data_IF_734500377439
#
_entry.id   IF_734500377439
#
_cell.length_a   1.000
_cell.length_b   1.000
_cell.length_c   1.000
_cell.angle_alpha   90.00
_cell.angle_beta   90.00
_cell.angle_gamma   90.00
#
_symmetry.space_group_name_H-M   'P 1'
#
loop_
_entity.id
_entity.type
_entity.pdbx_description
1 polymer ?
#
# COMPACT_ATOMS: atom_id res chain seq x y z
N UNK A 1 18.89 3.96 6.00
CA UNK A 1 18.28 4.25 5.37
C UNK A 1 17.62 3.25 4.25
N UNK A 2 18.79 2.43 3.66
CA UNK A 2 18.08 1.56 2.89
C UNK A 2 17.26 0.85 3.70
N UNK A 3 16.29 -0.18 3.07
CA UNK A 3 14.83 -0.50 3.39
C UNK A 3 15.53 -1.84 3.91
N UNK A 4 16.83 -2.50 3.36
CA UNK A 4 17.57 -3.53 3.79
C UNK A 4 19.06 -3.32 3.67
N UNK A 5 20.04 -4.09 4.19
CA UNK A 5 21.38 -4.05 3.73
C UNK A 5 21.51 -4.02 2.58
N UNK A 6 22.15 -3.08 1.59
CA UNK A 6 22.99 -3.18 0.40
C UNK A 6 23.85 -3.83 -0.01
N UNK A 7 23.78 -4.77 -0.58
CA UNK A 7 25.02 -5.80 -1.87
C UNK A 7 25.98 -4.59 -2.14
N UNK A 8 27.19 -5.62 -1.85
CA UNK A 8 28.13 -4.72 -2.69
C UNK A 8 27.96 -4.55 -3.97
N UNK A 9 27.88 -4.76 -4.75
CA UNK A 9 27.46 -4.31 -6.17
C UNK A 9 26.30 -3.74 -5.91
N UNK A 10 25.40 -3.62 -5.27
CA UNK A 10 24.32 -2.64 -5.57
C UNK A 10 24.49 -0.81 -4.70
N UNK A 11 25.94 -1.11 -3.53
CA UNK A 11 26.25 -0.33 -2.99
C UNK A 11 27.05 0.54 -4.41
N UNK A 12 28.04 -0.34 -5.22
CA UNK A 12 28.69 0.35 -5.74
C UNK A 12 28.23 1.54 -7.04
N UNK A 13 27.49 0.61 -7.75
CA UNK A 13 26.43 1.52 -8.52
C UNK A 13 25.29 2.25 -8.37
N UNK A 14 24.96 2.48 -6.64
CA UNK A 14 24.68 3.87 -6.23
C UNK A 14 25.72 5.35 -6.35
N UNK A 15 26.94 4.79 -5.97
CA UNK A 15 27.99 5.53 -6.20
C UNK A 15 28.46 5.85 -7.36
N UNK A 16 28.09 4.84 -8.25
CA UNK A 16 28.51 5.10 -10.06
C UNK A 16 27.36 5.85 -10.35
N UNK A 17 26.63 6.65 -9.83
CA UNK A 17 25.56 7.33 -10.67
C UNK A 17 25.77 8.49 -10.32
N UNK A 18 25.71 9.65 -11.84
CA UNK A 18 25.96 10.74 -11.95
C UNK A 18 24.72 11.47 -11.34
N UNK A 19 24.67 12.43 -10.69
CA UNK A 19 23.57 13.26 -10.65
C UNK A 19 23.58 14.73 -10.94
N UNK A 20 24.38 15.21 -11.82
CA UNK A 20 24.62 16.58 -11.96
C UNK A 20 24.45 16.28 -13.53
N UNK A 21 23.81 15.62 -13.77
CA UNK A 21 23.48 15.90 -15.50
C UNK A 21 22.71 17.05 -15.53
N UNK A 22 23.00 17.55 -17.09
CA UNK A 22 22.85 19.30 -17.94
C UNK A 22 20.78 18.77 -17.64
N UNK A 23 20.34 17.64 -17.89
CA UNK A 23 18.63 17.69 -18.43
C UNK A 23 18.18 17.05 -16.47
N UNK A 24 19.08 16.76 -15.26
CA UNK A 24 18.12 16.48 -13.82
C UNK A 24 17.66 15.58 -14.40
N UNK A 25 18.70 14.43 -14.78
CA UNK A 25 17.59 12.78 -14.71
C UNK A 25 19.26 12.71 -14.44
N UNK A 26 19.02 11.66 -13.35
CA UNK A 26 20.18 10.61 -12.68
C UNK A 26 20.26 9.32 -13.46
N UNK A 27 21.72 9.87 -14.39
CA UNK A 27 22.49 8.44 -15.16
C UNK A 27 23.51 7.75 -14.50
N UNK A 28 23.45 6.19 -14.53
CA UNK A 28 24.49 5.32 -14.55
C UNK A 28 26.27 5.74 -15.12
N UNK A 29 26.96 6.35 -14.57
CA UNK A 29 28.32 6.58 -15.25
C UNK A 29 28.91 5.30 -15.51
N UNK A 30 29.05 4.33 -16.62
CA UNK A 30 29.69 2.88 -16.67
C UNK A 30 31.19 3.88 -16.18
N UNK A 31 31.86 4.30 -16.73
CA UNK A 31 33.19 4.73 -16.46
C UNK A 31 33.67 4.79 -14.99
N UNK A 32 33.09 5.46 -13.78
CA UNK A 32 32.82 5.22 -12.55
C UNK A 32 32.45 4.03 -11.56
N UNK A 33 31.82 2.89 -12.68
CA UNK A 33 32.21 1.23 -12.07
C UNK A 33 33.21 1.00 -11.68
N UNK A 34 33.78 0.69 -10.36
CA UNK A 34 34.96 0.01 -9.87
C UNK A 34 34.79 -1.57 -10.18
N UNK A 35 36.44 -1.77 -11.08
CA UNK A 35 36.52 -2.90 -11.37
C UNK A 35 36.73 -4.19 -10.11
N UNK A 36 37.43 -3.71 -8.91
CA UNK A 36 37.34 -4.32 -7.65
C UNK A 36 36.33 -3.78 -6.45
N UNK A 37 35.05 -3.48 -6.53
CA UNK A 37 33.98 -2.73 -5.93
C UNK A 37 33.71 -3.23 -4.24
N UNK A 38 34.21 -4.54 -3.90
CA UNK A 38 34.64 -4.66 -2.37
C UNK A 38 36.08 -4.14 -1.72
N UNK A 39 37.15 -3.88 -2.28
CA UNK A 39 37.92 -3.58 -2.33
C UNK A 39 38.02 -2.16 -2.22
N UNK A 40 37.71 -1.22 -3.24
CA UNK A 40 37.00 0.08 -2.91
C UNK A 40 36.40 0.62 -2.08
N UNK A 41 35.40 -0.10 -2.02
CA UNK A 41 34.34 0.51 -0.61
C UNK A 41 34.87 0.35 0.80
N UNK A 42 36.10 -1.01 0.24
CA UNK A 42 36.84 -1.14 2.34
C UNK A 42 37.97 0.06 2.65
N UNK A 43 38.36 0.81 0.72
CA UNK A 43 38.98 1.93 0.91
C UNK A 43 38.43 3.21 1.60
N UNK A 44 37.12 3.18 1.20
CA UNK A 44 36.43 4.75 1.36
C UNK A 44 35.95 4.97 2.79
N UNK A 45 35.71 3.95 2.99
CA UNK A 45 34.71 3.70 4.56
C UNK A 45 34.93 2.44 5.57
N UNK A 46 36.43 2.15 5.83
CA UNK A 46 36.60 1.22 6.20
C UNK A 46 36.32 1.19 7.75
N UNK A 47 36.92 2.39 8.23
CA UNK A 47 36.18 2.42 9.98
C UNK A 47 34.61 2.54 10.10
N UNK A 48 33.86 2.59 9.39
CA UNK A 48 32.50 3.12 9.64
C UNK A 48 31.57 1.77 8.97
N UNK A 49 31.83 0.85 7.81
CA UNK A 49 31.18 0.10 7.35
C UNK A 49 31.95 -1.66 7.10
N UNK A 50 31.17 -2.58 7.47
CA UNK A 50 31.85 -4.08 6.99
C UNK A 50 30.85 -4.83 6.43
N UNK A 51 31.64 -5.65 5.80
CA UNK A 51 31.07 -6.47 4.30
C UNK A 51 31.05 -7.62 5.25
N UNK A 52 29.73 -8.46 5.34
CA UNK A 52 29.09 -9.43 6.11
C UNK A 52 28.53 -10.31 4.97
N UNK A 53 28.65 -11.96 5.19
CA UNK A 53 28.09 -12.78 4.75
C UNK A 53 26.46 -12.54 5.19
N UNK A 54 24.88 -12.66 4.34
CA UNK A 54 23.63 -12.62 4.83
C UNK A 54 24.11 -14.10 5.70
N UNK A 55 23.28 -14.07 6.97
CA UNK A 55 22.79 -14.84 8.11
C UNK A 55 22.18 -15.71 7.33
N UNK A 56 22.39 -17.23 8.02
CA UNK A 56 21.29 -18.13 7.30
C UNK A 56 19.59 -17.94 7.76
N UNK A 57 19.12 -16.54 8.50
CA UNK A 57 17.61 -16.61 8.70
C UNK A 57 17.03 -16.23 7.64
N UNK A 58 17.77 -15.98 6.29
CA UNK A 58 16.44 -14.96 5.43
C UNK A 58 16.57 -16.22 3.84
N UNK A 59 15.16 -16.80 3.84
CA UNK A 59 15.15 -17.49 3.58
C UNK A 59 14.55 -17.28 1.67
N UNK A 60 15.01 -16.12 1.50
CA UNK A 60 14.68 -15.36 0.12
C UNK A 60 16.10 -15.13 -0.82
N UNK A 61 17.21 -16.46 -0.52
CA UNK A 61 18.53 -16.15 -1.50
C UNK A 61 18.54 -17.23 -1.64
N UNK A 62 17.73 -17.09 -2.91
CA UNK A 62 18.20 -18.57 -4.24
C UNK A 62 19.11 -17.40 -4.84
N UNK A 63 20.46 -18.27 -4.83
CA UNK A 63 21.72 -18.41 -5.51
C UNK A 63 22.48 -16.89 -5.39
N UNK A 64 23.50 -17.11 -4.47
CA UNK A 64 25.03 -16.74 -5.00
C UNK A 64 25.12 -15.90 -3.27
N UNK A 65 25.78 -16.67 -2.50
CA UNK A 65 26.50 -15.77 -1.08
C UNK A 65 27.03 -14.21 -1.69
N UNK A 66 26.01 -13.43 -1.98
CA UNK A 66 26.44 -12.05 -2.13
C UNK A 66 26.80 -11.12 -0.38
N UNK A 67 27.57 -11.10 -1.12
CA UNK A 67 27.82 -9.70 0.67
C UNK A 67 27.23 -8.77 0.41
N UNK A 68 26.92 -8.23 2.17
CA UNK A 68 25.94 -7.24 2.32
C UNK A 68 27.26 -6.08 3.43
N UNK A 69 26.53 -5.10 2.95
CA UNK A 69 27.40 -4.16 3.75
C UNK A 69 26.36 -3.20 4.92
N UNK A 70 27.12 -3.19 5.81
CA UNK A 70 26.56 -2.86 7.41
C UNK A 70 27.49 -2.11 8.19
N UNK A 71 26.78 -1.26 8.73
CA UNK A 71 27.84 -0.42 9.78
C UNK A 71 28.29 -1.45 10.43
N UNK A 72 29.92 -0.57 10.88
CA UNK A 72 30.70 -2.08 11.99
C UNK A 72 29.80 -1.97 13.21
N UNK A 73 29.49 -1.02 13.74
CA UNK A 73 28.15 -1.42 14.75
C UNK A 73 27.47 0.12 14.93
N UNK A 74 26.51 -0.59 15.27
CA UNK A 74 24.64 -0.01 15.67
C UNK A 74 24.80 1.50 16.13
N UNK A 75 25.60 1.73 17.09
CA UNK A 75 26.29 3.09 17.99
C UNK A 75 26.70 3.91 16.76
N UNK A 76 27.25 3.60 15.92
CA UNK A 76 27.55 5.00 14.40
C UNK A 76 26.55 5.13 13.93
N UNK A 77 25.81 3.97 13.61
CA UNK A 77 24.35 4.24 12.83
C UNK A 77 23.61 5.29 13.87
N UNK A 78 23.81 5.04 15.05
CA UNK A 78 22.53 5.88 15.76
C UNK A 78 23.39 7.29 16.15
N UNK A 79 24.28 7.54 16.68
CA UNK A 79 25.04 8.65 16.39
C UNK A 79 25.08 9.43 15.38
N UNK A 80 25.30 8.96 14.22
CA UNK A 80 24.84 9.45 12.52
C UNK A 80 23.93 10.47 12.38
N UNK A 81 22.65 9.43 13.32
CA UNK A 81 21.27 9.80 12.52
C UNK A 81 20.85 10.84 13.96
N UNK A 82 21.50 10.36 14.73
CA UNK A 82 21.32 11.38 15.96
C UNK A 82 20.83 12.77 16.20
N UNK A 83 19.29 13.60 16.78
CA UNK A 83 19.51 14.78 17.20
C UNK A 83 20.93 15.85 18.00
N UNK A 84 21.79 14.94 18.29
CA UNK A 84 23.16 15.41 19.16
C UNK A 84 23.54 16.10 17.81
N UNK A 85 23.94 15.32 16.61
CA UNK A 85 24.66 15.85 15.40
C UNK A 85 23.89 17.08 14.92
N UNK A 86 22.43 17.11 15.03
CA UNK A 86 21.88 18.20 14.62
C UNK A 86 22.12 19.54 14.89
N UNK A 87 22.52 19.70 16.04
CA UNK A 87 22.40 20.36 17.28
C UNK A 87 24.28 20.85 17.39
N UNK A 88 25.14 19.87 16.37
CA UNK A 88 26.84 20.09 16.64
C UNK A 88 26.73 21.58 16.05
N UNK A 89 27.78 22.38 16.24
CA UNK A 89 28.46 22.93 15.63
C UNK A 89 29.81 22.97 14.58
N UNK A 90 30.39 23.20 13.38
CA UNK A 90 31.31 23.08 13.02
C UNK A 90 31.62 22.01 12.08
N UNK A 91 32.77 21.34 11.91
CA UNK A 91 32.94 20.29 11.33
C UNK A 91 32.14 19.05 11.19
N UNK A 92 31.93 18.59 12.71
CA UNK A 92 30.91 17.67 12.94
C UNK A 92 29.66 17.54 12.47
N UNK A 93 28.90 18.90 12.69
CA UNK A 93 27.94 18.37 11.81
C UNK A 93 28.08 18.08 10.14
N UNK A 94 29.05 18.50 9.46
CA UNK A 94 28.96 17.05 8.18
C UNK A 94 28.90 16.40 8.40
N UNK A 95 28.93 14.98 9.15
CA UNK A 95 29.07 13.93 8.89
C UNK A 95 27.48 13.59 9.76
N UNK A 96 27.04 14.26 9.76
CA UNK A 96 25.37 14.28 10.29
C UNK A 96 24.68 13.42 8.82
N UNK A 97 23.47 12.31 9.06
CA UNK A 97 22.92 11.70 7.64
C UNK A 97 21.69 12.20 7.96
N UNK A 98 20.65 13.31 6.78
CA UNK A 98 20.21 13.27 7.20
C UNK A 98 19.36 12.76 5.96
N UNK A 99 18.59 11.76 6.18
CA UNK A 99 17.50 10.98 6.25
C UNK A 99 16.54 11.62 4.94
N UNK A 100 16.32 12.64 4.66
CA UNK A 100 15.63 12.94 3.39
C UNK A 100 16.34 13.09 2.30
N UNK A 101 17.77 13.87 2.84
CA UNK A 101 18.72 13.98 1.39
C UNK A 101 19.44 12.30 1.10
N UNK A 102 19.23 11.38 1.76
CA UNK A 102 19.67 10.10 1.85
C UNK A 102 18.94 9.01 1.33
N UNK A 103 17.30 9.45 1.43
CA UNK A 103 16.39 8.81 0.55
C UNK A 103 16.49 9.57 -0.65
N UNK A 104 16.76 11.12 -0.88
CA UNK A 104 16.95 11.33 -1.91
C UNK A 104 17.90 10.61 -3.07
N UNK A 105 18.93 10.78 -2.71
CA UNK A 105 20.26 9.81 -3.36
C UNK A 105 19.51 8.21 -3.40
N UNK A 106 19.21 7.38 -2.46
CA UNK A 106 18.82 6.30 -3.04
C UNK A 106 17.42 6.35 -3.90
N UNK A 107 16.85 7.01 -4.20
CA UNK A 107 15.84 7.08 -4.75
C UNK A 107 16.29 7.54 -6.56
N UNK A 108 17.14 8.79 -6.56
CA UNK A 108 17.86 9.13 -7.88
C UNK A 108 18.52 7.85 -8.25
N UNK A 109 19.50 7.26 -7.54
CA UNK A 109 20.15 6.00 -7.83
C UNK A 109 19.32 4.98 -8.59
N UNK A 110 18.45 4.63 -8.00
CA UNK A 110 16.90 3.47 -8.29
C UNK A 110 16.56 4.11 -9.38
N UNK A 111 15.82 5.15 -9.79
CA UNK A 111 15.83 5.58 -10.53
C UNK A 111 16.35 5.72 -11.92
N UNK A 112 18.28 6.20 -11.79
CA UNK A 112 18.98 5.88 -12.81
C UNK A 112 19.14 4.80 -13.26
N UNK A 113 19.36 3.49 -12.74
CA UNK A 113 19.89 2.32 -12.59
C UNK A 113 17.99 1.22 -13.42
N UNK A 114 17.00 2.15 -13.32
CA UNK A 114 15.76 1.74 -13.44
C UNK A 114 15.47 2.09 -15.55
N UNK A 115 15.91 4.05 -15.75
CA UNK A 115 16.08 4.02 -16.62
C UNK A 115 17.25 3.73 -17.92
N UNK A 116 17.86 2.57 -17.17
CA UNK A 116 18.74 2.42 -18.60
C UNK A 116 18.32 0.51 -18.56
N UNK A 117 17.17 0.35 -17.93
CA UNK A 117 16.92 -1.33 -18.25
C UNK A 117 16.13 -0.93 -19.02
N UNK A 118 16.40 -2.31 -20.17
CA UNK A 118 15.49 -2.06 -21.41
C UNK A 118 14.33 -3.45 -21.56
N UNK A 119 13.40 -3.63 -22.43
CA UNK A 119 12.53 -4.44 -22.86
C UNK A 119 13.21 -5.99 -22.39
N UNK A 120 14.35 -6.06 -23.05
CA UNK A 120 15.10 -7.39 -22.78
C UNK A 120 15.58 -7.80 -21.56
N UNK A 121 14.94 -7.95 -20.19
CA UNK A 121 15.27 -8.91 -19.26
C UNK A 121 15.17 -9.97 -19.30
N UNK A 122 16.51 -10.56 -19.53
CA UNK A 122 17.09 -11.80 -19.50
C UNK A 122 17.98 -12.31 -18.33
N UNK A 123 17.85 -13.59 -17.83
CA UNK A 123 18.82 -13.91 -16.64
C UNK A 123 19.95 -13.02 -16.50
N UNK A 124 20.80 -12.47 -16.77
CA UNK A 124 21.79 -12.09 -16.53
C UNK A 124 21.91 -10.15 -16.79
N UNK A 125 20.47 -10.04 -16.60
CA UNK A 125 19.77 -8.52 -15.93
C UNK A 125 20.49 -7.98 -14.70
N UNK A 126 20.83 -9.07 -13.67
CA UNK A 126 20.95 -8.72 -12.19
C UNK A 126 22.67 -8.70 -12.48
N UNK A 127 23.32 -9.11 -13.40
CA UNK A 127 24.71 -9.09 -13.43
C UNK A 127 25.09 -7.75 -13.83
N UNK A 128 24.36 -7.53 -14.92
CA UNK A 128 24.49 -6.71 -15.59
C UNK A 128 24.31 -5.10 -14.92
N UNK A 129 23.41 -5.27 -14.01
CA UNK A 129 22.66 -3.99 -13.04
C UNK A 129 22.20 -4.36 -12.03
N UNK A 130 23.07 -4.69 -11.08
CA UNK A 130 23.33 -4.89 -9.40
C UNK A 130 22.15 -4.37 -8.73
N UNK A 131 21.87 -3.27 -9.21
CA UNK A 131 20.90 -2.03 -8.20
C UNK A 131 19.29 -2.34 -9.07
N UNK A 132 19.46 -3.17 -10.17
CA UNK A 132 17.75 -2.89 -10.25
C UNK A 132 16.76 -3.49 -9.91
N UNK A 133 17.28 -4.70 -9.32
CA UNK A 133 16.35 -5.47 -8.49
C UNK A 133 15.70 -4.71 -7.16
N UNK A 134 16.83 -4.29 -6.98
CA UNK A 134 16.70 -3.52 -5.01
C UNK A 134 15.66 -2.18 -5.84
N UNK A 135 16.24 -1.81 -6.92
CA UNK A 135 15.27 -0.57 -7.49
C UNK A 135 14.27 -0.89 -7.76
N UNK A 136 13.35 -1.42 -8.16
CA UNK A 136 12.27 -1.93 -9.18
C UNK A 136 11.69 -2.11 -7.33
N UNK A 137 12.01 -2.73 -6.61
CA UNK A 137 11.31 -3.04 -5.23
C UNK A 137 11.09 -2.14 -4.37
N UNK A 138 12.09 -0.76 -4.84
CA UNK A 138 11.87 0.11 -3.17
C UNK A 138 12.06 1.47 -2.90
N UNK A 139 12.37 1.83 -4.76
CA UNK A 139 12.35 3.26 -5.40
C UNK A 139 11.58 4.08 -4.89
N UNK A 140 10.19 3.20 -4.76
CA UNK A 140 8.66 4.06 -4.57
C UNK A 140 8.92 4.17 -3.06
N UNK A 141 9.37 3.81 -2.48
CA UNK A 141 9.27 3.56 -0.52
C UNK A 141 10.12 5.02 -0.72
N UNK A 142 11.03 5.15 -1.51
CA UNK A 142 12.44 6.06 -0.98
C UNK A 142 11.70 7.76 -1.59
N UNK A 143 11.23 7.60 -2.66
CA UNK A 143 10.86 8.41 -3.51
C UNK A 143 9.34 8.87 -2.39
N UNK A 144 8.92 8.42 -1.84
CA UNK A 144 7.82 8.89 -0.92
C UNK A 144 8.09 9.32 0.09
N UNK A 145 8.93 9.55 0.57
CA UNK A 145 9.75 10.05 1.67
C UNK A 145 9.66 11.39 2.25
N UNK A 146 9.05 12.52 2.46
CA UNK A 146 9.43 14.17 2.77
C UNK A 146 8.59 14.37 1.19
N UNK A 147 9.47 15.52 0.77
CA UNK A 147 9.91 15.78 -0.40
C UNK A 147 10.41 15.14 -1.48
N UNK A 148 10.96 14.06 -1.39
CA UNK A 148 11.53 13.53 -2.60
C UNK A 148 11.17 13.15 -3.94
N UNK A 149 9.67 13.11 -3.79
CA UNK A 149 9.21 12.75 -5.04
C UNK A 149 9.35 14.35 -6.09
N UNK A 150 9.04 15.43 -5.25
CA UNK A 150 9.24 16.56 -6.23
C UNK A 150 10.71 16.68 -6.91
N UNK A 151 11.45 16.55 -5.89
CA UNK A 151 12.87 16.75 -6.53
C UNK A 151 13.24 15.47 -7.53
N UNK A 152 12.74 14.28 -7.79
CA UNK A 152 12.72 13.65 -8.73
C UNK A 152 12.07 13.73 -10.15
N UNK A 153 10.97 14.50 -10.21
CA UNK A 153 9.95 14.73 -11.17
C UNK A 153 10.43 15.01 -12.50
N UNK A 154 11.57 14.98 -12.93
CA UNK A 154 12.22 14.66 -14.45
C UNK A 154 12.34 13.13 -14.74
N UNK A 155 13.05 12.74 -13.70
CA UNK A 155 13.13 11.11 -13.42
C UNK A 155 11.74 10.27 -13.62
N UNK A 156 10.77 10.67 -12.68
CA UNK A 156 9.77 9.86 -12.53
C UNK A 156 9.13 10.00 -14.34
N UNK A 157 9.22 11.70 -14.61
CA UNK A 157 8.35 11.23 -15.64
C UNK A 157 8.92 10.79 -16.64
N UNK A 158 10.05 10.74 -16.83
CA UNK A 158 10.96 10.15 -17.71
C UNK A 158 10.44 8.39 -18.32
N UNK A 159 10.49 8.22 -16.42
CA UNK A 159 10.07 6.76 -16.37
C UNK A 159 8.63 6.18 -16.50
N UNK A 160 8.16 6.93 -16.38
CA UNK A 160 6.32 6.73 -16.53
C UNK A 160 5.90 7.31 -18.06
N UNK A 161 6.95 7.62 -18.86
CA UNK A 161 6.18 7.80 -20.33
C UNK A 161 5.79 6.40 -20.99
N UNK A 162 4.80 6.66 -21.61
CA UNK A 162 4.12 5.33 -22.38
C UNK A 162 5.15 5.19 -23.72
N UNK A 163 5.65 6.07 -24.44
CA UNK A 163 6.70 6.20 -25.62
C UNK A 163 7.74 5.30 -25.05
N UNK A 164 8.27 4.90 -23.87
CA UNK A 164 9.64 4.34 -23.53
C UNK A 164 9.61 3.10 -23.00
N UNK A 165 10.67 2.31 -23.28
CA UNK A 165 10.30 0.77 -22.56
C UNK A 165 10.77 0.59 -20.92
N UNK A 166 11.18 1.87 -20.46
CA UNK A 166 11.15 1.68 -18.73
C UNK A 166 10.26 1.71 -18.03
N UNK A 167 9.14 1.80 -18.22
CA UNK A 167 8.13 1.78 -16.87
C UNK A 167 7.38 0.20 -17.11
N UNK A 168 7.72 -0.40 -18.57
CA UNK A 168 7.23 -1.81 -18.38
C UNK A 168 8.13 -3.02 -18.28
N UNK A 169 9.59 -2.33 -18.41
CA UNK A 169 10.74 -3.02 -17.49
C UNK A 169 10.99 -3.04 -16.12
N UNK A 170 10.24 -2.07 -15.51
CA UNK A 170 10.02 -2.14 -13.97
C UNK A 170 8.95 -2.61 -13.83
N UNK A 171 7.86 -2.85 -14.54
CA UNK A 171 6.62 -3.99 -14.09
C UNK A 171 7.25 -5.13 -14.17
N UNK A 172 8.21 -5.52 -15.26
CA UNK A 172 8.79 -6.67 -15.26
C UNK A 172 9.29 -7.22 -14.32
N UNK A 173 10.36 -6.18 -13.40
CA UNK A 173 11.15 -6.82 -12.33
C UNK A 173 10.39 -6.86 -10.96
N UNK A 174 9.48 -6.12 -11.11
CA UNK A 174 8.56 -5.61 -9.86
C UNK A 174 7.18 -5.71 -10.41
N UNK A 175 6.18 -6.05 -10.11
CA UNK A 175 4.81 -4.90 -9.89
C UNK A 175 4.62 -5.08 -8.63
N UNK A 176 4.65 -3.70 -8.27
CA UNK A 176 3.75 -3.27 -6.81
C UNK A 176 2.52 -3.51 -6.69
N UNK A 177 1.38 -3.99 -7.87
CA UNK A 177 0.41 -4.01 -7.41
C UNK A 177 0.05 -5.92 -7.17
N UNK A 178 0.79 -6.58 -6.89
CA UNK A 178 0.92 -7.88 -7.09
C UNK A 178 0.18 -8.59 -6.18
N UNK A 179 1.00 -8.03 -4.84
CA UNK A 179 0.25 -8.10 -3.32
C UNK A 179 0.26 -7.15 -2.62
N UNK A 180 -0.77 -6.52 -2.56
CA UNK A 180 -0.72 -5.16 -1.39
C UNK A 180 -0.84 -6.27 -0.23
N UNK A 181 -0.01 -5.57 1.08
CA UNK A 181 0.30 -6.58 1.94
C UNK A 181 -0.58 -6.58 3.16
N UNK A 182 -2.10 -6.32 3.09
CA UNK A 182 -3.44 -6.57 3.33
C UNK A 182 -4.37 -6.90 3.19
N UNK A 183 -4.23 -7.76 2.42
CA UNK A 183 -5.04 -8.72 1.73
C UNK A 183 -4.89 -10.03 1.50
N UNK A 184 -4.32 -10.41 2.68
CA UNK A 184 -3.54 -12.02 2.62
C UNK A 184 -4.85 -13.56 2.98
N UNK A 185 -6.02 -12.94 3.39
CA UNK A 185 -7.27 -13.73 3.28
C UNK A 185 -8.13 -13.87 2.42
N UNK A 186 -8.57 -12.61 1.66
CA UNK A 186 -9.56 -13.09 0.53
C UNK A 186 -9.07 -13.00 -0.55
N UNK A 187 -7.45 -12.48 -0.75
CA UNK A 187 -7.07 -12.82 -2.45
C UNK A 187 -7.05 -14.48 -2.63
N UNK A 188 -7.57 -14.85 -2.30
CA UNK A 188 -7.61 -16.68 -2.65
C UNK A 188 -8.66 -17.03 -3.71
N UNK A 189 -9.49 -15.84 -3.79
CA UNK A 189 -10.71 -16.10 -4.54
C UNK A 189 -10.88 -15.12 -5.72
N UNK A 190 -9.74 -14.46 -6.07
CA UNK A 190 -10.14 -13.18 -6.99
C UNK A 190 -9.19 -13.85 -8.31
N UNK A 191 -9.65 -14.08 -9.47
CA UNK A 191 -8.77 -14.53 -10.54
C UNK A 191 -7.87 -13.00 -10.93
N UNK A 192 -6.56 -13.02 -10.03
CA UNK A 192 -5.67 -11.54 -10.89
C UNK A 192 -5.71 -11.97 -12.23
N UNK A 193 -6.33 -11.34 -13.00
CA UNK A 193 -6.40 -10.82 -14.33
C UNK A 193 -5.03 -9.73 -14.88
N UNK A 194 -4.01 -10.12 -14.96
CA UNK A 194 -2.71 -9.51 -15.14
C UNK A 194 -3.12 -8.49 -16.42
N UNK A 195 -3.78 -7.44 -16.17
CA UNK A 195 -4.33 -6.16 -16.91
C UNK A 195 -2.92 -5.74 -16.76
N UNK A 196 -2.03 -4.88 -17.60
CA UNK A 196 -0.99 -3.68 -17.10
C UNK A 196 -2.08 -2.89 -16.94
N UNK A 197 -2.03 -2.29 -15.52
CA UNK A 197 -2.52 -0.69 -15.60
C UNK A 197 -1.73 0.54 -16.57
N UNK A 198 -2.58 1.53 -16.59
CA UNK A 198 -2.01 2.66 -17.16
C UNK A 198 -0.90 3.58 -16.45
N UNK A 199 0.05 4.16 -16.46
CA UNK A 199 1.13 4.63 -15.98
C UNK A 199 0.28 5.80 -14.73
N UNK A 200 -0.41 6.16 -14.83
CA UNK A 200 -1.29 7.05 -14.07
C UNK A 200 -1.84 6.37 -12.74
N UNK A 201 -2.63 5.08 -12.80
CA UNK A 201 -2.85 4.03 -12.02
C UNK A 201 -1.49 3.75 -11.17
N UNK A 202 -0.62 3.46 -11.07
CA UNK A 202 0.89 3.37 -10.23
C UNK A 202 1.17 5.22 -10.21
N UNK A 203 1.34 5.42 -10.71
CA UNK A 203 1.43 7.17 -9.89
C UNK A 203 0.69 7.20 -8.87
N UNK A 204 -1.03 7.11 -9.09
CA UNK A 204 -1.59 7.43 -8.10
C UNK A 204 -1.81 6.40 -7.16
N UNK A 205 -1.97 5.15 -6.90
CA UNK A 205 -1.30 4.13 -6.18
C UNK A 205 -0.09 4.47 -4.98
N UNK A 206 1.29 5.29 -5.64
CA UNK A 206 1.68 5.65 -4.94
C UNK A 206 1.86 6.92 -4.75
N UNK A 207 0.43 7.67 -4.77
CA UNK A 207 0.91 9.01 -4.25
C UNK A 207 1.52 10.05 -4.64
N UNK A 208 2.21 9.79 -5.91
CA UNK A 208 2.63 11.11 -6.88
C UNK A 208 2.04 11.84 -7.11
N UNK A 209 1.65 12.59 -6.31
CA UNK A 209 1.10 13.90 -6.95
C UNK A 209 1.06 14.94 -7.82
N UNK A 210 2.39 15.16 -7.84
CA UNK A 210 2.72 16.20 -9.22
C UNK A 210 3.06 15.21 -10.71
N UNK A 211 3.47 13.78 -10.29
CA UNK A 211 3.52 13.16 -11.55
C UNK A 211 2.24 12.85 -12.05
N UNK A 212 1.04 12.48 -11.13
CA UNK A 212 -0.39 12.32 -11.29
C UNK A 212 -0.45 13.35 -11.80
N UNK A 213 -0.48 15.19 -11.79
CA UNK A 213 -0.78 15.95 -12.38
C UNK A 213 -0.65 15.88 -13.80
N UNK A 214 1.05 15.71 -13.67
CA UNK A 214 1.39 15.94 -15.32
C UNK A 214 0.89 14.59 -16.42
N UNK A 215 0.65 13.72 -15.85
CA UNK A 215 0.35 12.18 -16.54
C UNK A 215 -1.33 12.83 -16.95
N UNK A 216 -2.28 13.45 -16.08
CA UNK A 216 -3.77 13.81 -16.53
C UNK A 216 -3.45 14.61 -17.94
N UNK A 217 -2.69 15.62 -17.45
CA UNK A 217 -2.60 16.73 -18.68
C UNK A 217 -1.63 15.96 -20.22
N UNK A 218 -0.80 15.01 -19.98
CA UNK A 218 -0.80 14.39 -21.05
C UNK A 218 -1.38 13.51 -21.53
N UNK A 219 -2.60 12.42 -20.67
CA UNK A 219 -3.31 11.43 -21.09
C UNK A 219 -4.39 11.26 -19.99
N UNK A 220 -5.33 12.66 -20.41
CA UNK A 220 -6.24 12.95 -19.75
C UNK A 220 -7.46 11.23 -19.79
N UNK A 221 -7.21 10.19 -20.90
CA UNK A 221 -8.22 9.35 -21.21
C UNK A 221 -7.63 8.23 -20.15
N UNK A 222 -6.65 8.38 -19.48
CA UNK A 222 -6.25 7.59 -18.57
C UNK A 222 -6.65 7.87 -17.13
N UNK A 223 -7.13 8.97 -16.59
CA UNK A 223 -8.20 9.20 -15.58
C UNK A 223 -8.78 7.96 -15.00
N UNK A 224 -9.83 7.52 -15.99
CA UNK A 224 -10.84 6.11 -16.14
C UNK A 224 -10.34 5.24 -16.11
N UNK A 225 -9.14 5.25 -17.33
CA UNK A 225 -8.80 3.80 -17.18
C UNK A 225 -8.76 2.28 -16.51
N UNK A 226 -9.69 1.45 -17.18
CA UNK A 226 -9.51 -0.03 -16.09
C UNK A 226 -8.08 -0.34 -16.49
N UNK A 227 -7.82 -1.16 -15.14
CA UNK A 227 -6.73 -2.07 -14.66
C UNK A 227 -6.37 -1.87 -13.53
N UNK A 228 -5.10 -2.58 -13.06
CA UNK A 228 -4.83 -2.89 -11.90
C UNK A 228 -5.56 -4.08 -10.71
N UNK A 229 -4.86 -4.25 -9.85
CA UNK A 229 -6.17 -4.34 -8.55
C UNK A 229 -7.21 -3.89 -8.38
N UNK A 230 -7.03 -2.22 -7.72
CA UNK A 230 -7.94 -1.67 -7.47
C UNK A 230 -8.49 -1.04 -8.28
N UNK A 231 -8.79 -1.30 -9.83
CA UNK A 231 -9.27 -1.41 -11.31
C UNK A 231 -9.14 0.43 -11.83
N UNK A 232 -9.14 1.62 -10.63
CA UNK A 232 -9.17 2.47 -11.61
C UNK A 232 -8.46 3.42 -10.55
N UNK A 233 -7.34 4.35 -11.35
CA UNK A 233 -6.19 5.60 -10.80
C UNK A 233 -6.78 6.07 -9.51
N UNK A 234 -8.14 6.78 -9.22
CA UNK A 234 -9.12 7.18 -7.84
C UNK A 234 -8.98 6.23 -6.94
N UNK A 235 -9.39 4.85 -6.92
CA UNK A 235 -9.76 3.85 -6.58
C UNK A 235 -8.35 3.30 -5.55
N UNK A 236 -7.20 2.80 -6.42
CA UNK A 236 -5.52 2.73 -6.19
C UNK A 236 -4.98 4.05 -5.15
N UNK A 237 -5.43 5.51 -5.15
CA UNK A 237 -4.98 6.66 -4.77
C UNK A 237 -5.51 6.34 -3.39
N UNK A 238 -6.94 6.23 -2.86
CA UNK A 238 -8.13 6.30 -1.60
C UNK A 238 -6.75 5.15 -1.09
N UNK A 239 -6.29 3.58 -1.85
CA UNK A 239 -6.06 2.23 -0.90
C UNK A 239 -4.85 2.76 -0.51
N UNK A 240 -4.34 3.40 -1.09
CA UNK A 240 -2.27 4.24 -0.40
C UNK A 240 -3.09 4.69 0.42
N UNK A 241 -4.29 5.77 0.65
CA UNK A 241 -4.34 6.76 1.67
C UNK A 241 -3.90 8.41 1.52
N UNK A 242 -3.51 8.34 -0.08
CA UNK A 242 -3.27 9.68 -0.97
C UNK A 242 -4.33 10.33 -1.07
N UNK A 243 -5.14 11.20 -0.42
CA UNK A 243 -6.01 11.97 -0.13
C UNK A 243 -5.65 13.13 -1.35
N UNK A 244 -4.95 14.04 -1.13
CA UNK A 244 -4.81 14.87 -2.20
C UNK A 244 -4.79 14.76 -3.58
N UNK A 245 -4.19 13.27 -3.99
CA UNK A 245 -4.19 12.89 -5.40
C UNK A 245 -5.76 12.58 -5.37
N UNK A 246 -6.50 11.46 -4.31
CA UNK A 246 -7.31 11.22 -4.80
C UNK A 246 -8.34 12.28 -5.55
N UNK A 247 -8.44 13.74 -4.52
CA UNK A 247 -9.16 15.00 -4.93
C UNK A 247 -8.62 15.30 -6.21
N UNK A 248 -7.27 15.69 -6.15
CA UNK A 248 -6.64 16.02 -7.63
C UNK A 248 -7.77 15.23 -9.15
N UNK A 249 -7.35 13.88 -9.07
CA UNK A 249 -8.11 12.79 -9.42
C UNK A 249 -9.59 13.00 -9.82
N UNK A 250 -10.14 13.10 -8.97
CA UNK A 250 -11.87 13.21 -8.44
C UNK A 250 -12.19 14.80 -9.14
N UNK A 251 -11.63 15.96 -9.02
CA UNK A 251 -11.89 16.98 -9.61
C UNK A 251 -11.65 17.11 -11.43
N UNK A 252 -10.51 16.47 -11.70
CA UNK A 252 -10.36 15.49 -13.49
C UNK A 252 -11.39 14.57 -13.73
N UNK A 253 -12.33 14.11 -13.06
CA UNK A 253 -13.39 13.55 -13.94
C UNK A 253 -13.39 11.77 -13.53
N UNK A 254 -12.33 11.43 -12.58
CA UNK A 254 -12.50 10.02 -12.15
C UNK A 254 -13.67 10.03 -11.41
N UNK A 255 -13.63 8.74 -11.77
CA UNK A 255 -15.33 7.90 -11.43
C UNK A 255 -15.11 7.36 -10.05
N UNK A 256 -16.02 7.48 -9.26
CA UNK A 256 -15.75 6.89 -7.86
C UNK A 256 -16.98 5.59 -7.68
N UNK A 257 -17.87 5.51 -8.94
CA UNK A 257 -18.58 4.80 -8.86
C UNK A 257 -18.32 3.13 -9.66
N UNK A 258 -17.37 3.11 -9.22
CA UNK A 258 -16.40 1.54 -9.79
C UNK A 258 -16.96 0.73 -9.46
N UNK A 259 -17.54 -0.71 -10.00
CA UNK A 259 -17.64 -2.15 -9.28
C UNK A 259 -17.01 -3.24 -9.88
N UNK A 260 -16.24 -3.83 -9.12
CA UNK A 260 -15.11 -4.81 -8.59
C UNK A 260 -15.97 -6.58 -9.32
N UNK A 261 -14.64 -7.07 -8.75
CA UNK A 261 -15.65 -8.58 -8.88
C UNK A 261 -16.95 -8.61 -7.95
N UNK A 262 -17.94 -9.61 -8.07
CA UNK A 262 -18.87 -9.47 -7.24
C UNK A 262 -19.84 -8.06 -7.22
N UNK A 263 -19.95 -7.38 -8.03
CA UNK A 263 -20.61 -6.19 -8.28
C UNK A 263 -20.26 -5.21 -6.46
N UNK A 264 -19.42 -5.36 -6.24
CA UNK A 264 -18.75 -4.83 -4.62
C UNK A 264 -18.28 -3.38 -5.27
N UNK A 265 -18.58 -2.25 -4.60
CA UNK A 265 -17.63 -1.05 -4.73
C UNK A 265 -16.64 -0.67 -3.69
N UNK A 266 -15.95 0.31 -3.78
CA UNK A 266 -14.88 0.65 -2.98
C UNK A 266 -15.25 0.90 -1.80
N UNK A 267 -16.62 0.92 -1.69
CA UNK A 267 -17.00 1.41 0.41
C UNK A 267 -17.32 0.22 0.60
N UNK A 268 -17.35 -1.02 0.23
CA UNK A 268 -17.79 -2.16 0.76
C UNK A 268 -16.45 -2.65 0.97
N UNK A 269 -15.23 -2.65 0.36
CA UNK A 269 -13.83 -3.03 0.46
C UNK A 269 -13.33 -2.30 2.12
N UNK A 270 -13.67 -0.88 2.10
CA UNK A 270 -13.31 0.49 2.91
C UNK A 270 -13.90 0.01 4.17
N UNK A 271 -15.33 -0.51 3.60
CA UNK A 271 -16.15 -0.67 5.39
C UNK A 271 -15.66 -2.61 5.95
N UNK A 272 -15.49 -3.05 5.24
CA UNK A 272 -14.76 -4.31 5.53
C UNK A 272 -13.01 -3.84 5.95
N UNK A 273 -12.03 -3.55 5.52
CA UNK A 273 -10.92 -3.23 6.27
C UNK A 273 -11.00 -1.97 7.34
N UNK A 274 -12.49 -1.09 7.71
CA UNK A 274 -11.97 -0.45 8.54
C UNK A 274 -11.19 0.37 8.70
N UNK A 275 -11.46 1.31 7.20
CA UNK A 275 -10.40 2.32 6.76
C UNK A 275 -11.19 3.24 6.92
N UNK A 276 -11.22 4.50 7.75
CA UNK A 276 -11.91 5.39 8.36
C UNK A 276 -11.86 6.57 7.36
N UNK A 277 -11.05 7.18 6.73
CA UNK A 277 -10.74 8.03 6.41
C UNK A 277 -11.17 7.73 4.83
N UNK A 278 -10.69 6.65 4.26
CA UNK A 278 -11.47 6.49 2.98
C UNK A 278 -12.82 6.08 2.90
N UNK A 279 -13.84 5.61 3.46
CA UNK A 279 -14.97 5.67 4.14
C UNK A 279 -15.76 7.30 3.64
N UNK A 280 -14.71 8.24 4.39
CA UNK A 280 -15.35 9.32 4.71
C UNK A 280 -14.75 9.91 3.03
N UNK A 281 -14.10 9.74 2.56
CA UNK A 281 -13.89 10.37 1.02
C UNK A 281 -14.87 9.79 0.12
N UNK A 282 -15.09 8.23 0.23
CA UNK A 282 -15.89 7.83 -0.83
C UNK A 282 -17.86 8.38 -0.72
N UNK A 283 -17.61 8.87 0.80
CA UNK A 283 -18.90 9.51 0.88
C UNK A 283 -19.04 10.84 0.56
N UNK A 284 -17.98 11.59 0.64
CA UNK A 284 -17.55 12.72 0.24
C UNK A 284 -17.81 12.92 -1.64
N UNK A 285 -17.25 11.66 -1.98
CA UNK A 285 -17.42 11.78 -3.34
C UNK A 285 -19.10 11.01 -3.77
N UNK A 286 -19.83 11.09 -3.21
CA UNK A 286 -21.09 10.72 -3.67
C UNK A 286 -21.47 9.37 -3.47
N UNK A 287 -20.77 8.35 -2.98
CA UNK A 287 -20.29 7.23 -2.92
C UNK A 287 -21.56 6.36 -2.50
N UNK A 288 -22.70 5.73 -3.34
CA UNK A 288 -24.08 5.26 -2.50
C UNK A 288 -23.94 4.34 -1.43
N UNK A 289 -24.18 4.79 0.11
CA UNK A 289 -23.72 4.43 1.11
C UNK A 289 -24.89 2.86 1.93
N UNK A 290 -25.56 2.47 0.48
CA UNK A 290 -26.72 1.45 0.46
C UNK A 290 -26.86 0.76 -0.68
N UNK A 291 -25.37 1.01 -1.72
CA UNK A 291 -24.98 0.03 -2.56
C UNK A 291 -24.89 -1.57 -1.91
N UNK A 292 -25.46 -2.30 -3.44
CA UNK A 292 -25.56 -3.77 -3.05
C UNK A 292 -24.45 -4.39 -3.87
N UNK A 293 -23.60 -5.21 -3.59
CA UNK A 293 -22.73 -6.26 -4.18
C UNK A 293 -23.88 -7.42 -4.86
N UNK A 294 -23.15 -8.19 -5.22
CA UNK A 294 -23.81 -9.37 -6.09
C UNK A 294 -24.56 -10.54 -5.35
N UNK A 295 -24.75 -10.44 -4.17
CA UNK A 295 -24.85 -11.08 -2.95
C UNK A 295 -25.94 -10.24 -1.81
N UNK A 296 -26.20 -8.84 -2.57
CA UNK A 296 -26.95 -8.07 -2.07
C UNK A 296 -26.59 -7.57 -1.04
N UNK A 297 -25.46 -7.31 -0.22
CA UNK A 297 -25.16 -6.90 1.01
C UNK A 297 -24.56 -6.04 0.67
N UNK A 298 -24.77 -4.91 1.87
CA UNK A 298 -24.22 -3.49 1.62
C UNK A 298 -22.45 -3.22 2.54
N UNK A 299 -22.65 -2.01 1.90
CA UNK A 299 -20.90 -1.71 3.19
C UNK A 299 -21.04 -2.13 4.44
N UNK A 300 -22.44 -1.37 5.04
CA UNK A 300 -22.76 -1.85 6.19
C UNK A 300 -22.96 -3.21 6.86
N UNK A 301 -23.54 -4.31 6.36
CA UNK A 301 -23.44 -5.69 6.11
C UNK A 301 -21.44 -6.26 6.21
N UNK A 302 -20.60 -5.65 5.09
CA UNK A 302 -19.63 -5.76 5.38
C UNK A 302 -18.37 -5.64 6.48
N UNK A 303 -19.02 -4.08 6.55
CA UNK A 303 -18.08 -3.40 7.62
C UNK A 303 -18.75 -4.59 9.12
N UNK A 304 -20.39 -5.02 9.80
CA UNK A 304 -20.69 -6.08 10.84
C UNK A 304 -19.78 -7.48 10.76
N UNK A 305 -19.12 -7.74 9.85
CA UNK A 305 -18.38 -8.99 9.07
C UNK A 305 -16.67 -8.74 9.66
N UNK A 306 -16.49 -7.37 9.65
CA UNK A 306 -14.92 -7.05 9.16
C UNK A 306 -14.49 -7.55 10.49
N UNK A 307 -13.01 -8.06 10.59
CA UNK A 307 -12.34 -8.91 11.85
C UNK A 307 -11.38 -7.45 11.91
N UNK A 308 -11.31 -6.64 11.59
CA UNK A 308 -10.80 -4.88 12.20
C UNK A 308 -11.68 -4.35 13.06
N UNK A 309 -12.80 -4.81 13.71
CA UNK A 309 -13.68 -3.91 14.55
C UNK A 309 -12.57 -4.18 16.04
N UNK A 310 -11.78 -2.49 16.21
CA UNK A 310 -11.47 -2.37 17.23
C UNK A 310 -12.26 -1.22 18.18
N UNK A 311 -13.01 -0.47 16.94
CA UNK A 311 -13.48 0.48 17.92
C UNK A 311 -14.96 0.97 17.55
N UNK A 312 -15.48 0.09 16.21
CA UNK A 312 -16.46 0.44 15.74
C UNK A 312 -16.87 2.43 14.79
N UNK A 313 -15.54 2.64 14.61
CA UNK A 313 -16.34 3.58 13.55
C UNK A 313 -16.23 3.81 12.33
N UNK A 314 -16.28 2.84 11.38
CA UNK A 314 -16.69 2.98 10.53
C UNK A 314 -18.16 2.69 10.14
N UNK A 315 -18.62 1.75 11.33
CA UNK A 315 -20.08 0.90 11.19
C UNK A 315 -20.76 2.18 11.98
N UNK A 316 -20.43 3.12 12.98
CA UNK A 316 -21.17 4.57 13.19
C UNK A 316 -20.97 5.56 12.30
N UNK A 317 -20.12 5.80 11.59
CA UNK A 317 -20.09 6.63 10.26
C UNK A 317 -20.96 6.32 9.40
N UNK A 318 -21.00 5.05 8.87
CA UNK A 318 -21.95 4.59 7.92
C UNK A 318 -23.20 4.98 8.62
N UNK A 319 -23.84 3.79 9.68
CA UNK A 319 -25.18 4.71 10.67
C UNK A 319 -25.62 6.08 10.17
N UNK A 320 -24.64 7.28 10.88
CA UNK A 320 -24.97 8.22 10.93
C UNK A 320 -25.04 8.76 9.78
N UNK A 321 -24.42 8.47 8.60
CA UNK A 321 -24.91 8.57 7.08
C UNK A 321 -25.99 7.94 6.35
N UNK A 322 -26.47 7.30 6.79
CA UNK A 322 -28.38 7.05 6.81
C UNK A 322 -28.13 5.31 6.37
N UNK A 323 -26.71 4.33 6.72
CA UNK A 323 -27.29 3.26 6.11
C UNK A 323 -28.04 2.55 6.71
N UNK A 324 -29.13 1.86 5.97
CA UNK A 324 -29.98 1.18 6.32
C UNK A 324 -29.81 -0.29 7.20
N UNK A 325 -29.59 0.14 8.50
CA UNK A 325 -29.79 -0.48 9.67
C UNK A 325 -30.46 -2.14 9.55
N UNK A 326 -31.53 -2.06 8.59
CA UNK A 326 -31.87 -3.52 8.43
C UNK A 326 -32.22 -4.31 7.28
N UNK A 327 -30.95 -3.60 6.09
CA UNK A 327 -30.40 -3.96 5.23
C UNK A 327 -30.57 -5.52 4.71
N UNK A 328 -31.21 -6.60 4.23
CA UNK A 328 -31.57 -8.05 4.04
C UNK A 328 -30.41 -8.42 2.92
N UNK A 329 -29.60 -9.25 2.98
CA UNK A 329 -28.88 -10.18 2.24
C UNK A 329 -29.61 -11.26 1.26
N UNK A 330 -29.45 -11.53 -0.11
CA UNK A 330 -30.32 -12.09 -1.03
C UNK A 330 -29.54 -13.64 -0.66
N UNK A 331 -28.65 -13.61 -0.13
CA UNK A 331 -28.34 -15.41 -0.38
C UNK A 331 -28.57 -16.01 0.91
N UNK A 332 -28.98 -15.48 2.47
CA UNK A 332 -29.22 -16.13 3.64
C UNK A 332 -30.09 -14.74 4.26
N UNK A 333 -30.60 -14.06 3.33
CA UNK A 333 -31.86 -13.15 4.57
C UNK A 333 -31.20 -12.67 5.82
N UNK A 334 -29.74 -12.68 6.08
CA UNK A 334 -28.82 -12.20 7.35
C UNK A 334 -28.88 -10.29 7.13
N UNK A 335 -29.08 -9.73 8.15
CA UNK A 335 -29.59 -8.61 8.55
C UNK A 335 -27.95 -8.43 8.84
N UNK A 336 -26.76 -7.06 8.94
CA UNK A 336 -25.81 -6.45 9.70
C UNK A 336 -25.96 -7.23 11.11
N UNK A 337 -27.19 -7.15 12.23
CA UNK A 337 -27.18 -7.70 13.34
C UNK A 337 -27.20 -9.14 13.67
N UNK A 338 -27.27 -9.87 12.57
CA UNK A 338 -27.12 -11.39 12.52
C UNK A 338 -25.82 -11.45 11.80
N UNK A 339 -24.60 -10.63 11.17
CA UNK A 339 -23.87 -11.27 11.14
C UNK A 339 -22.80 -10.49 12.23
N UNK A 340 -23.01 -9.50 12.91
CA UNK A 340 -22.60 -9.04 14.30
C UNK A 340 -22.43 -9.86 15.01
N UNK A 341 -23.38 -10.23 15.59
CA UNK A 341 -24.22 -11.16 16.33
C UNK A 341 -23.53 -12.75 16.07
N UNK A 342 -23.44 -12.85 14.98
CA UNK A 342 -22.17 -14.14 14.20
C UNK A 342 -20.84 -14.38 14.72
N UNK A 343 -20.53 -13.12 14.05
CA UNK A 343 -18.92 -12.81 14.29
C UNK A 343 -18.77 -12.78 16.10
N UNK A 344 -19.37 -12.30 16.62
CA UNK A 344 -18.85 -12.10 18.41
C UNK A 344 -18.49 -10.17 18.09
N UNK A 345 -19.11 -9.20 17.35
CA UNK A 345 -18.56 -8.33 17.07
C UNK A 345 -19.49 -7.39 18.13
N UNK A 346 -19.31 -7.47 19.37
CA UNK A 346 -20.30 -6.40 20.37
C UNK A 346 -20.47 -5.29 20.29
N UNK A 347 -19.26 -4.56 19.78
CA UNK A 347 -19.62 -3.10 19.66
C UNK A 347 -20.24 -2.75 18.12
N UNK A 348 -20.16 -3.45 17.21
CA UNK A 348 -20.99 -3.71 15.88
C UNK A 348 -22.47 -3.71 16.86
N UNK A 349 -22.64 -5.18 17.67
CA UNK A 349 -23.94 -5.49 18.22
C UNK A 349 -24.79 -3.81 18.79
N UNK A 350 -24.40 -3.50 19.81
CA UNK A 350 -24.06 -1.96 20.26
C UNK A 350 -24.58 -1.28 19.17
N UNK A 351 -23.90 -0.87 18.62
CA UNK A 351 -24.13 0.42 17.75
C UNK A 351 -25.37 0.26 16.95
N UNK A 352 -25.69 -1.39 16.29
CA UNK A 352 -26.76 -1.35 15.57
C UNK A 352 -28.17 -1.22 16.22
N UNK A 353 -28.18 -1.85 17.43
CA UNK A 353 -29.38 -1.46 17.97
C UNK A 353 -29.12 -0.22 18.52
N UNK A 354 -28.92 0.22 19.17
CA UNK A 354 -28.74 1.76 19.02
C UNK A 354 -29.37 2.71 17.69
N UNK A 355 -29.21 2.12 16.65
CA UNK A 355 -29.70 2.67 15.68
C UNK A 355 -30.81 2.03 14.98
N UNK A 356 -31.86 1.01 16.19
CA UNK A 356 -32.97 0.79 15.34
C UNK A 356 -32.56 -0.46 14.72
N UNK A 357 -31.96 -1.36 14.72
CA UNK A 357 -31.34 -2.77 14.44
C UNK A 357 -33.16 -3.68 15.14
N UNK A 358 -33.41 -4.50 14.02
CA UNK A 358 -34.51 -5.16 14.27
C UNK A 358 -34.10 -6.26 14.86
N UNK A 359 -34.49 -6.40 16.07
CA UNK A 359 -33.66 -7.33 16.96
C UNK A 359 -34.45 -8.89 16.97
N UNK A 360 -35.58 -9.08 16.12
CA UNK A 360 -36.72 -10.13 16.03
C UNK A 360 -36.55 -10.59 14.63
N UNK A 361 -35.51 -9.73 13.67
CA UNK A 361 -35.98 -10.39 12.08
C UNK A 361 -35.63 -11.72 12.19
N UNK A 362 -35.68 -12.39 10.89
CA UNK A 362 -35.37 -13.73 11.02
C UNK A 362 -34.60 -14.02 9.38
N UNK A 363 -33.98 -14.83 9.22
CA UNK A 363 -32.97 -14.84 8.58
C UNK A 363 -33.33 -15.96 7.70
N UNK A 364 -33.23 -16.28 6.38
CA UNK A 364 -33.89 -17.48 5.62
C UNK A 364 -34.10 -19.01 6.26
N UNK A 365 -33.18 -19.09 6.55
CA UNK A 365 -33.26 -20.17 7.69
C UNK A 365 -33.91 -19.99 9.34
N UNK A 366 -34.62 -19.09 9.33
CA UNK A 366 -35.15 -18.91 10.13
C UNK A 366 -34.96 -18.51 11.85
N UNK A 367 -33.87 -18.10 11.74
CA UNK A 367 -33.24 -17.94 12.68
C UNK A 367 -32.53 -16.61 13.47
N UNK A 368 -32.87 -16.00 14.31
CA UNK A 368 -32.94 -14.79 14.95
C UNK A 368 -31.18 -14.45 14.91
N UNK A 369 -30.90 -13.36 15.58
CA UNK A 369 -29.87 -12.98 15.59
C UNK A 369 -28.88 -13.50 17.05
N UNK A 370 -30.24 -13.40 18.40
CA UNK A 370 -29.88 -14.24 19.20
C UNK A 370 -29.53 -15.91 18.99
N UNK A 371 -30.14 -16.45 18.13
CA UNK A 371 -29.62 -18.27 17.72
C UNK A 371 -28.66 -17.95 17.29
N UNK A 372 -27.75 -16.97 16.52
CA UNK A 372 -26.53 -17.11 15.70
C UNK A 372 -25.66 -16.86 16.48
N UNK A 373 -25.64 -16.16 17.39
CA UNK A 373 -24.34 -15.74 18.08
C UNK A 373 -23.21 -16.87 18.14
N UNK A 374 -22.18 -16.19 17.96
CA UNK A 374 -20.53 -17.19 18.00
C UNK A 374 -20.50 -18.11 17.14
N UNK A 375 -21.18 -18.23 16.32
CA UNK A 375 -21.61 -19.75 15.87
C UNK A 375 -20.10 -19.65 14.28
N UNK A 376 -19.73 -18.55 14.02
CA UNK A 376 -18.45 -18.56 13.25
C UNK A 376 -17.48 -18.25 13.63
N UNK A 377 -16.97 -17.41 15.10
CA UNK A 377 -16.26 -17.80 15.66
C UNK A 377 -16.18 -18.19 16.88
N UNK A 378 -16.20 -19.35 17.05
CA UNK A 378 -15.98 -20.02 18.21
C UNK A 378 -14.55 -19.80 19.59
N UNK A 379 -13.86 -19.29 18.92
CA UNK A 379 -12.56 -18.24 19.66
C UNK A 379 -13.30 -17.17 20.19
N UNK A 380 -13.88 -16.16 19.65
CA UNK A 380 -14.47 -15.08 20.39
C UNK A 380 -15.13 -15.68 21.91
N UNK A 381 -14.25 -14.80 22.51
CA UNK A 381 -14.36 -15.54 24.37
C UNK A 381 -15.83 -15.67 24.75
N UNK A 382 -16.13 -16.83 25.21
CA UNK A 382 -17.35 -17.62 25.99
C UNK A 382 -17.78 -16.41 26.69
N UNK A 383 -17.11 -15.48 27.09
CA UNK A 383 -17.84 -14.25 27.92
C UNK A 383 -18.32 -13.21 27.09
N UNK A 384 -17.33 -12.74 25.75
CA UNK A 384 -18.50 -11.84 24.94
C UNK A 384 -19.57 -11.87 24.57
N UNK A 385 -19.75 -13.86 23.89
CA UNK A 385 -20.66 -14.12 23.29
C UNK A 385 -22.42 -14.33 24.64
N UNK A 386 -21.80 -14.46 25.45
CA UNK A 386 -22.38 -13.95 27.08
C UNK A 386 -23.50 -12.61 26.62
N UNK A 387 -22.02 -11.94 26.74
CA UNK A 387 -22.52 -10.31 27.07
C UNK A 387 -23.36 -9.44 25.73
N UNK A 388 -22.96 -10.14 24.35
CA UNK A 388 -23.96 -10.14 23.46
C UNK A 388 -25.85 -10.36 23.45
N UNK A 389 -25.91 -12.07 24.03
CA UNK A 389 -26.69 -12.55 24.11
C UNK A 389 -27.49 -12.09 25.25
N UNK A 390 -26.67 -10.98 26.37
CA UNK A 390 -27.43 -10.69 26.99
C UNK A 390 -28.03 -8.81 26.49
N UNK A 391 -27.43 -8.29 25.62
CA UNK A 391 -27.77 -7.04 24.76
C UNK A 391 -28.49 -7.65 24.26
N UNK A 392 -29.32 -8.14 23.00
CA UNK A 392 -29.90 -8.70 22.47
C UNK A 392 -31.39 -9.19 23.15
N UNK A 393 -31.21 -9.33 24.39
CA UNK A 393 -32.23 -10.11 25.65
C UNK A 393 -32.86 -8.33 26.19
N UNK A 394 -32.20 -7.41 26.33
CA UNK A 394 -32.27 -6.37 26.54
C UNK A 394 -32.60 -5.75 25.67
N UNK A 395 -32.78 -5.77 24.95
CA UNK A 395 -33.55 -4.83 23.12
C UNK A 395 -34.88 -5.64 22.95
N UNK A 396 -35.10 -6.90 23.57
CA UNK A 396 -36.07 -7.79 23.49
C UNK A 396 -36.62 -8.90 22.47
N UNK A 397 -35.26 -9.67 22.33
CA UNK A 397 -34.88 -10.86 22.04
C UNK A 397 -35.96 -11.59 22.03
N UNK A 398 -35.84 -12.36 22.42
CA UNK A 398 -36.88 -13.58 22.51
C UNK A 398 -36.56 -15.00 22.17
#
# INVERSE_FOLDING_TARGET
VAIRPLRVGELAEVLAVDFDDSEGIPRLNADWRWEDQEQALLIACSSLIAIVEPGDGNSDVESGKSRVVQFSHFSVKEFLTSSRLSNASGEVSAYRIDSENAHTILAQACLGSLLQTHDEIDGNTSKDHPLAEYAARHWTIHAQFGEVSSRLQKGMESLFDVGKPHFKAWLTLYDIDIRPPFISTFSAFIPYNKSSAAPLYYAAFCGFHDLVEHLILNYPEDVNADGGYYKRPLIAALAGEHFQTADLLRHNGANPHVRGDQESTPLHSAAYFGKLEVVQKLIEYDADINARDEYEWTPLCWSSRGVHFKDGSVLRLLLERGANVNARADDDGCTPLHRASRFGALEAVRLLLEHGADVEAVSYHNMTALQVVGKSNPKAGQGRCAEIRRLLIEFGAK
#
